data_IF_054792307423
#
_entry.id   IF_054792307423
#
_cell.length_a   1.000
_cell.length_b   1.000
_cell.length_c   1.000
_cell.angle_alpha   90.00
_cell.angle_beta   90.00
_cell.angle_gamma   90.00
#
_symmetry.space_group_name_H-M   'P 1'
#
loop_
_entity.id
_entity.type
_entity.pdbx_description
1 polymer ?
#
# COMPACT_ATOMS: atom_id res chain seq x y z
N UNK A 1 5.07 10.83 -7.63
CA UNK A 1 4.46 11.84 -8.20
C UNK A 1 4.64 11.83 -10.08
N UNK A 2 3.97 12.46 -10.42
CA UNK A 2 4.21 12.47 -11.86
C UNK A 2 3.98 13.95 -12.59
N UNK A 3 4.26 14.70 -13.71
CA UNK A 3 4.59 15.72 -14.08
C UNK A 3 4.15 15.97 -15.70
N UNK A 4 4.26 16.79 -16.56
CA UNK A 4 3.96 16.66 -18.13
C UNK A 4 5.03 17.32 -18.49
N UNK A 5 5.89 16.45 -19.40
CA UNK A 5 7.12 16.78 -20.52
C UNK A 5 6.74 18.32 -21.11
N UNK A 6 7.83 18.41 -21.59
CA UNK A 6 7.69 19.53 -22.64
C UNK A 6 6.86 19.26 -24.13
N UNK A 7 6.82 17.87 -23.84
CA UNK A 7 5.76 17.27 -25.28
C UNK A 7 4.21 16.73 -24.35
N UNK A 8 3.81 17.59 -23.50
CA UNK A 8 2.71 16.73 -23.54
C UNK A 8 2.16 15.83 -22.46
N UNK A 9 3.57 15.11 -22.49
CA UNK A 9 3.40 13.68 -21.84
C UNK A 9 2.95 13.70 -20.51
N UNK A 10 2.69 12.71 -20.15
CA UNK A 10 2.81 12.52 -18.30
C UNK A 10 3.85 12.08 -17.51
N UNK A 11 5.14 12.00 -17.26
CA UNK A 11 5.92 11.19 -16.72
C UNK A 11 6.02 11.17 -14.92
N UNK A 12 6.85 10.41 -14.75
CA UNK A 12 6.79 9.77 -13.16
C UNK A 12 8.22 10.95 -13.20
N UNK A 13 8.58 11.79 -11.75
CA UNK A 13 9.31 12.15 -11.50
C UNK A 13 10.03 12.34 -10.08
N UNK A 14 11.49 12.53 -9.83
CA UNK A 14 12.01 12.80 -8.60
C UNK A 14 12.54 14.12 -8.48
N UNK A 15 11.72 14.74 -7.58
CA UNK A 15 12.44 15.88 -6.84
C UNK A 15 13.63 15.47 -5.73
N UNK A 16 14.55 16.31 -6.34
CA UNK A 16 15.77 16.14 -4.90
C UNK A 16 16.46 17.30 -5.13
N UNK A 17 16.76 17.82 -3.90
CA UNK A 17 17.47 19.25 -3.81
C UNK A 17 17.18 20.75 -4.64
N UNK A 18 16.00 20.53 -4.96
CA UNK A 18 15.35 21.60 -5.85
C UNK A 18 15.08 21.78 -7.08
N UNK A 19 15.48 20.50 -7.85
CA UNK A 19 15.75 20.15 -9.02
C UNK A 19 14.86 18.76 -9.31
N UNK A 20 13.44 18.95 -10.15
CA UNK A 20 12.92 17.71 -10.70
C UNK A 20 13.84 16.98 -12.03
N UNK A 21 13.89 15.92 -11.45
CA UNK A 21 14.47 15.02 -12.63
C UNK A 21 13.42 14.10 -12.85
N UNK A 22 13.34 14.05 -14.67
CA UNK A 22 12.55 13.15 -15.12
C UNK A 22 13.08 11.16 -15.15
N UNK A 23 12.29 10.96 -14.93
CA UNK A 23 12.17 9.08 -14.52
C UNK A 23 12.27 8.49 -16.01
N UNK A 24 11.53 9.14 -16.98
CA UNK A 24 11.41 8.35 -18.12
C UNK A 24 9.76 7.80 -18.13
N UNK A 25 9.92 6.22 -18.97
CA UNK A 25 9.33 5.60 -19.25
C UNK A 25 9.60 4.14 -19.87
N UNK A 26 8.93 3.12 -19.65
CA UNK A 26 9.24 1.84 -20.62
C UNK A 26 8.95 1.62 -21.58
N UNK A 27 8.95 2.61 -22.56
CA UNK A 27 8.94 2.73 -23.85
C UNK A 27 7.54 3.01 -24.04
N UNK A 28 6.69 3.52 -23.38
CA UNK A 28 4.99 4.03 -23.81
C UNK A 28 4.71 5.03 -23.34
N UNK A 29 3.88 6.09 -23.38
CA UNK A 29 3.48 7.43 -23.35
C UNK A 29 3.52 7.76 -21.80
N UNK A 30 3.55 7.52 -21.15
CA UNK A 30 3.27 7.69 -19.55
C UNK A 30 4.34 6.73 -18.52
N UNK A 31 4.30 7.59 -17.15
CA UNK A 31 4.86 6.59 -15.90
C UNK A 31 4.10 7.92 -15.02
N UNK A 32 4.14 7.05 -13.31
CA UNK A 32 3.57 7.57 -12.33
C UNK A 32 4.90 6.90 -11.50
N UNK A 33 5.07 7.61 -10.57
CA UNK A 33 5.93 7.00 -9.07
C UNK A 33 5.21 7.19 -8.02
N UNK A 34 5.25 5.74 -7.38
CA UNK A 34 4.17 5.96 -6.47
C UNK A 34 5.33 5.84 -4.67
N UNK A 35 6.14 5.48 -4.62
CA UNK A 35 6.72 5.49 -3.80
C UNK A 35 8.51 5.23 -3.81
N UNK A 36 8.94 5.96 -2.83
CA UNK A 36 10.80 5.84 -2.64
C UNK A 36 11.32 5.72 -1.92
N UNK A 37 12.26 4.71 -1.61
CA UNK A 37 13.48 4.45 -0.31
C UNK A 37 13.98 5.47 0.16
N UNK A 38 14.97 5.75 1.35
CA UNK A 38 16.12 5.91 1.81
C UNK A 38 17.20 5.74 0.74
N UNK A 39 17.42 5.03 -0.13
CA UNK A 39 18.06 5.70 -1.07
C UNK A 39 17.94 5.25 -2.65
N UNK A 40 17.00 6.36 -2.75
CA UNK A 40 16.55 7.01 -3.87
C UNK A 40 15.79 6.32 -5.08
N UNK A 41 15.83 5.26 -4.47
CA UNK A 41 15.47 4.32 -5.67
C UNK A 41 13.40 4.10 -5.61
N UNK A 42 13.19 4.69 -6.97
CA UNK A 42 11.47 5.00 -6.71
C UNK A 42 10.87 3.92 -7.65
N UNK A 43 9.96 3.62 -7.05
CA UNK A 43 8.61 2.55 -7.80
C UNK A 43 7.57 2.86 -8.40
N UNK A 44 6.42 2.53 -9.10
CA UNK A 44 5.31 3.13 -9.70
C UNK A 44 5.11 1.86 -10.38
N UNK A 45 4.19 2.74 -11.44
CA UNK A 45 3.70 1.92 -12.87
C UNK A 45 4.39 2.54 -13.81
N UNK A 46 4.40 1.94 -14.93
CA UNK A 46 5.00 2.82 -16.60
C UNK A 46 4.37 2.24 -17.41
N UNK A 47 3.70 2.72 -18.25
CA UNK A 47 3.46 2.42 -19.66
C UNK A 47 4.72 1.91 -20.86
N UNK A 48 4.38 0.49 -21.04
CA UNK A 48 5.65 -0.02 -21.87
C UNK A 48 5.44 0.39 -23.64
N UNK A 49 6.11 0.00 -24.29
CA UNK A 49 6.10 0.23 -25.86
C UNK A 49 4.99 -1.15 -26.18
N UNK A 50 4.97 -2.00 -25.66
CA UNK A 50 3.75 -2.70 -26.20
C UNK A 50 2.55 -2.51 -25.35
N UNK A 51 2.20 -1.32 -25.42
CA UNK A 51 0.91 -0.95 -24.52
C UNK A 51 0.44 -1.25 -23.93
N UNK A 52 1.30 -1.90 -22.45
CA UNK A 52 0.75 -2.51 -21.48
C UNK A 52 1.12 -1.39 -20.30
N UNK A 53 0.95 -1.67 -19.16
CA UNK A 53 1.46 -0.77 -17.93
C UNK A 53 2.07 -1.80 -16.67
N UNK A 54 3.41 -1.56 -16.78
CA UNK A 54 4.28 -2.56 -15.38
C UNK A 54 4.56 -1.45 -14.79
N UNK A 55 4.78 -2.48 -13.76
CA UNK A 55 5.36 -2.09 -12.20
C UNK A 55 7.16 -1.48 -12.54
N UNK A 56 7.67 -0.64 -11.95
CA UNK A 56 9.15 -0.66 -12.30
C UNK A 56 9.67 0.03 -11.61
N UNK A 57 10.90 -0.49 -11.09
CA UNK A 57 11.82 0.36 -10.45
C UNK A 57 12.98 0.82 -10.90
N UNK A 58 12.94 2.41 -10.85
CA UNK A 58 14.19 3.31 -10.94
C UNK A 58 14.89 3.81 -10.10
N UNK A 59 16.44 3.62 -10.47
CA UNK A 59 18.01 3.74 -9.87
C UNK A 59 18.68 3.96 -10.85
N UNK A 60 19.61 5.17 -10.38
CA UNK A 60 20.90 5.70 -10.95
C UNK A 60 20.50 5.78 -12.27
N UNK A 61 19.45 6.21 -12.68
CA UNK A 61 19.11 6.85 -13.49
C UNK A 61 18.20 5.78 -14.87
N UNK A 62 18.17 4.78 -14.35
CA UNK A 62 17.70 3.27 -14.85
C UNK A 62 16.62 2.94 -14.46
N UNK A 63 15.37 2.85 -15.57
CA UNK A 63 13.93 2.32 -15.70
C UNK A 63 14.47 0.80 -15.97
N UNK A 64 13.79 -0.07 -14.65
CA UNK A 64 13.60 -1.52 -14.93
C UNK A 64 12.06 -2.36 -14.85
N UNK A 65 12.14 -2.67 -15.48
CA UNK A 65 10.79 -3.08 -15.63
C UNK A 65 10.36 -4.67 -14.93
N UNK A 66 9.97 -4.32 -13.81
CA UNK A 66 9.58 -5.87 -13.07
C UNK A 66 9.09 -6.87 -13.66
N UNK A 67 8.17 -6.49 -14.45
CA UNK A 67 7.28 -7.74 -15.56
C UNK A 67 5.87 -7.91 -14.65
N UNK A 68 5.29 -8.93 -14.97
CA UNK A 68 4.15 -9.71 -13.95
C UNK A 68 3.91 -10.90 -13.44
N UNK A 69 2.94 -11.16 -13.29
CA UNK A 69 3.24 -12.59 -12.16
C UNK A 69 2.99 -13.45 -13.37
N UNK A 70 2.93 -13.54 -14.36
CA UNK A 70 2.71 -13.99 -15.57
C UNK A 70 1.25 -14.49 -15.97
N UNK A 71 1.09 -15.73 -16.65
CA UNK A 71 0.00 -16.45 -16.70
C UNK A 71 -1.20 -15.37 -17.82
N UNK A 72 -1.98 -15.36 -16.68
CA UNK A 72 -3.06 -14.29 -16.83
C UNK A 72 -3.01 -12.94 -16.66
N UNK A 73 -2.01 -12.09 -15.41
CA UNK A 73 -2.05 -10.98 -15.62
C UNK A 73 -1.10 -10.85 -16.79
N UNK A 74 -1.04 -9.34 -17.41
CA UNK A 74 -0.45 -8.51 -17.83
C UNK A 74 -0.25 -7.44 -17.87
N UNK A 75 -0.81 -6.59 -16.93
CA UNK A 75 -0.62 -5.69 -16.33
C UNK A 75 0.23 -5.55 -14.90
N UNK A 76 0.87 -4.47 -14.03
CA UNK A 76 0.55 -4.57 -12.91
C UNK A 76 1.41 -3.01 -12.39
N UNK A 77 1.47 -3.16 -11.28
CA UNK A 77 2.05 -1.84 -10.77
C UNK A 77 2.45 -2.26 -8.87
N UNK A 78 3.67 -1.25 -8.78
CA UNK A 78 4.44 -1.00 -7.39
C UNK A 78 4.00 0.01 -6.71
N UNK A 79 3.33 -0.52 -5.21
CA UNK A 79 3.26 0.67 -4.39
C UNK A 79 3.76 0.88 -3.36
N UNK A 80 4.74 -0.13 -2.86
CA UNK A 80 5.77 0.08 -2.10
C UNK A 80 7.12 -0.43 -1.99
N UNK A 81 8.21 -0.09 -1.68
CA UNK A 81 9.50 -0.35 -1.80
C UNK A 81 10.46 -0.14 -0.28
N UNK A 82 10.71 -1.12 0.48
CA UNK A 82 12.11 -1.00 1.65
C UNK A 82 13.09 -0.58 1.45
N UNK A 83 14.36 -0.18 2.27
CA UNK A 83 15.53 -0.49 1.64
C UNK A 83 16.72 -1.77 1.15
N UNK A 84 15.63 -2.53 1.38
CA UNK A 84 16.36 -3.69 0.77
C UNK A 84 16.07 -3.95 -0.78
N UNK A 85 15.33 -2.79 -1.40
CA UNK A 85 14.77 -3.17 -2.71
C UNK A 85 13.99 -3.89 -2.97
N UNK A 86 13.49 -4.34 -1.76
CA UNK A 86 11.66 -5.22 -1.73
C UNK A 86 10.88 -3.93 -2.32
N UNK A 87 10.17 -4.88 -3.49
CA UNK A 87 9.19 -4.09 -3.79
C UNK A 87 8.09 -4.89 -3.89
N UNK A 88 6.68 -4.28 -3.68
CA UNK A 88 5.28 -4.92 -3.46
C UNK A 88 4.63 -4.18 -4.16
N UNK A 89 3.33 -4.54 -4.90
CA UNK A 89 2.24 -3.86 -5.26
C UNK A 89 1.54 -4.88 -6.00
N UNK A 90 0.71 -4.86 -6.88
CA UNK A 90 -0.17 -5.89 -7.52
C UNK A 90 -0.05 -5.86 -8.86
N UNK A 91 -0.09 -7.46 -9.46
CA UNK A 91 -0.50 -7.67 -10.99
C UNK A 91 -1.99 -7.96 -11.22
N UNK A 92 -2.31 -7.83 -12.67
CA UNK A 92 -3.31 -7.68 -12.71
C UNK A 92 -3.80 -8.21 -14.05
N UNK A 93 -4.92 -8.07 -14.43
CA UNK A 93 -5.49 -8.71 -15.77
C UNK A 93 -6.22 -7.31 -16.88
N UNK A 94 -5.72 -7.08 -17.82
CA UNK A 94 -5.27 -6.06 -18.80
C UNK A 94 -7.10 -5.76 -18.86
N UNK A 95 -8.06 -5.34 -18.35
CA UNK A 95 -8.99 -4.59 -19.33
C UNK A 95 -9.32 -3.21 -18.61
N UNK A 96 -10.08 -2.27 -19.41
CA UNK A 96 -10.40 -0.84 -19.01
C UNK A 96 -11.53 -1.15 -17.93
N UNK A 97 -11.88 -0.33 -16.96
CA UNK A 97 -12.65 0.32 -16.01
C UNK A 97 -12.41 -0.67 -14.68
N UNK A 98 -12.05 0.35 -13.50
CA UNK A 98 -12.45 0.36 -12.55
C UNK A 98 -12.22 -0.68 -10.84
N UNK A 99 -11.84 -0.11 -9.97
CA UNK A 99 -11.25 -0.90 -8.51
C UNK A 99 -12.41 -2.22 -8.58
N UNK A 100 -11.70 -3.16 -8.33
CA UNK A 100 -12.30 -4.86 -8.34
C UNK A 100 -11.48 -5.51 -8.93
N UNK A 101 -10.11 -5.59 -9.77
CA UNK A 101 -10.26 -6.11 -10.91
C UNK A 101 -9.35 -7.26 -10.11
N UNK A 102 -9.49 -8.26 -10.26
CA UNK A 102 -9.04 -9.77 -10.44
C UNK A 102 -6.97 -9.78 -10.32
N UNK A 103 -6.85 -9.45 -8.85
CA UNK A 103 -5.29 -9.00 -9.22
C UNK A 103 -4.79 -10.24 -8.23
N UNK A 104 -3.35 -9.85 -8.08
CA UNK A 104 -2.86 -10.78 -6.82
C UNK A 104 -1.53 -9.81 -6.37
N UNK A 105 -1.29 -9.54 -5.00
CA UNK A 105 -0.04 -8.90 -4.54
C UNK A 105 1.09 -9.68 -4.57
N UNK A 106 1.98 -9.12 -4.90
CA UNK A 106 3.11 -9.19 -5.94
C UNK A 106 4.42 -8.93 -4.60
N UNK A 107 5.38 -9.83 -4.14
CA UNK A 107 7.02 -9.02 -3.63
C UNK A 107 7.74 -9.42 -5.21
N UNK A 108 8.56 -8.40 -5.45
CA UNK A 108 9.76 -8.53 -6.05
C UNK A 108 10.81 -8.24 -5.78
N UNK A 109 12.17 -9.25 -5.50
CA UNK A 109 13.50 -9.08 -4.79
C UNK A 109 14.15 -9.65 -5.96
N UNK A 110 15.14 -8.89 -6.32
CA UNK A 110 16.62 -9.51 -6.59
C UNK A 110 16.19 -10.19 -8.55
N UNK A 111 15.41 -9.61 -9.35
CA UNK A 111 14.68 -9.59 -10.62
C UNK A 111 13.62 -10.80 -10.70
N UNK A 112 12.95 -10.94 -9.61
CA UNK A 112 12.27 -12.06 -9.28
C UNK A 112 10.45 -11.09 -8.75
N UNK A 113 9.69 -11.68 -9.35
CA UNK A 113 8.42 -11.63 -9.03
C UNK A 113 7.53 -12.68 -8.71
N UNK A 114 7.42 -12.45 -7.39
CA UNK A 114 6.83 -13.37 -6.50
C UNK A 114 5.27 -13.39 -6.01
N UNK A 115 4.43 -14.36 -6.22
CA UNK A 115 3.09 -14.13 -5.83
C UNK A 115 3.09 -14.43 -4.38
N UNK A 116 2.47 -13.43 -3.90
CA UNK A 116 2.10 -13.45 -2.16
C UNK A 116 0.51 -14.28 -1.62
N UNK A 117 0.02 -14.63 -3.07
CA UNK A 117 -1.56 -15.25 -2.91
C UNK A 117 -1.96 -14.14 -1.82
N UNK A 118 -3.78 -15.27 -2.25
CA UNK A 118 -4.98 -15.14 -1.08
C UNK A 118 -4.75 -15.57 -0.31
N UNK A 119 -5.88 -15.24 0.68
CA UNK A 119 -5.93 -15.85 1.71
C UNK A 119 -6.89 -17.14 1.61
N UNK A 120 -6.94 -18.26 2.25
CA UNK A 120 -7.66 -19.18 1.63
C UNK A 120 -9.39 -19.11 1.63
N UNK A 121 -10.13 -19.22 0.55
CA UNK A 121 -11.56 -19.33 0.32
C UNK A 121 -11.39 -17.58 0.10
N UNK A 122 -10.64 -16.64 -0.27
CA UNK A 122 -10.32 -15.36 -0.96
C UNK A 122 -9.89 -15.62 -2.12
N UNK A 123 -10.41 -14.71 -3.50
CA UNK A 123 -10.14 -15.06 -4.95
C UNK A 123 -8.94 -14.08 -5.35
N UNK A 124 -9.03 -13.02 -4.27
CA UNK A 124 -7.86 -11.27 -4.73
C UNK A 124 -7.01 -11.40 -3.88
N UNK A 125 -6.11 -10.02 -3.88
CA UNK A 125 -5.27 -9.53 -2.91
C UNK A 125 -4.45 -8.85 -3.56
N UNK A 126 -4.40 -7.73 -2.74
CA UNK A 126 -3.60 -6.72 -3.02
C UNK A 126 -2.37 -6.00 -1.83
N UNK A 127 -1.36 -5.53 -2.22
CA UNK A 127 -0.21 -5.17 -1.23
C UNK A 127 -0.78 -3.58 -1.03
N UNK A 128 -0.72 -3.14 0.47
CA UNK A 128 -0.48 -1.91 0.63
C UNK A 128 1.29 -1.47 1.22
N UNK A 129 1.21 -2.30 2.35
CA UNK A 129 3.07 -1.74 2.39
C UNK A 129 3.83 -2.87 2.97
N UNK A 130 5.22 -2.58 3.05
CA UNK A 130 6.17 -3.58 3.30
C UNK A 130 6.92 -3.14 4.59
N UNK A 131 7.58 -3.00 5.28
CA UNK A 131 8.43 -3.61 6.43
C UNK A 131 10.04 -3.75 6.10
N UNK A 132 11.00 -2.66 6.83
CA UNK A 132 12.25 -3.38 6.32
C UNK A 132 12.71 -4.98 6.93
N UNK A 133 11.75 -5.52 7.80
CA UNK A 133 11.60 -6.67 7.82
C UNK A 133 11.14 -7.74 6.63
N UNK A 134 10.52 -7.10 5.70
CA UNK A 134 10.06 -7.67 4.12
C UNK A 134 8.48 -8.29 5.16
N UNK A 135 7.72 -7.98 5.61
CA UNK A 135 6.71 -8.30 6.01
C UNK A 135 5.89 -7.15 5.44
N UNK A 136 4.59 -7.85 5.03
CA UNK A 136 4.16 -7.22 3.90
C UNK A 136 2.59 -7.36 4.39
N UNK A 137 2.41 -5.78 4.25
CA UNK A 137 0.58 -6.02 4.59
C UNK A 137 -0.28 -5.32 3.45
N UNK A 138 -1.61 -5.76 4.03
CA UNK A 138 -2.40 -5.53 2.70
C UNK A 138 -4.10 -6.13 2.60
N UNK A 139 -4.59 -6.35 1.95
CA UNK A 139 -6.22 -7.07 1.97
C UNK A 139 -6.19 -8.40 0.72
N UNK A 140 -7.17 -9.41 1.26
CA UNK A 140 -7.47 -10.51 0.28
C UNK A 140 -8.96 -9.85 0.00
N UNK A 141 -9.25 -10.46 -1.02
CA UNK A 141 -11.07 -10.05 -1.31
C UNK A 141 -11.61 -11.03 -1.59
N UNK A 142 -12.73 -12.18 -1.53
CA UNK A 142 -13.30 -12.86 -2.05
C UNK A 142 -14.01 -12.37 -2.67
N UNK A 143 -14.85 -13.44 -3.87
CA UNK A 143 -15.54 -13.35 -5.06
C UNK A 143 -17.02 -12.28 -4.33
N UNK A 144 -17.35 -12.63 -2.92
CA UNK A 144 -18.42 -11.49 -2.46
C UNK A 144 -18.06 -9.93 -2.63
N UNK A 145 -17.42 -9.37 -2.96
CA UNK A 145 -16.41 -7.91 -2.66
C UNK A 145 -15.84 -8.31 -0.95
N UNK A 146 -15.94 -8.95 -0.01
CA UNK A 146 -15.36 -9.50 1.12
C UNK A 146 -14.01 -9.18 1.51
N UNK A 147 -13.33 -7.68 2.00
CA UNK A 147 -12.33 -7.46 2.35
C UNK A 147 -12.21 -8.26 3.72
N UNK A 148 -10.56 -8.71 3.46
CA UNK A 148 -10.09 -9.36 5.16
C UNK A 148 -8.53 -8.68 4.88
N UNK A 149 -8.58 -7.94 5.64
CA UNK A 149 -6.91 -7.48 6.26
C UNK A 149 -5.84 -8.50 6.39
N UNK A 150 -4.65 -8.78 5.77
CA UNK A 150 -3.61 -9.67 6.28
C UNK A 150 -2.61 -9.28 6.16
N UNK A 151 -1.38 -10.09 6.41
CA UNK A 151 -0.29 -9.68 6.61
C UNK A 151 0.46 -10.95 5.91
N UNK A 152 1.39 -10.99 5.35
CA UNK A 152 2.06 -11.67 4.38
C UNK A 152 3.71 -12.03 5.19
N UNK A 153 3.98 -12.99 5.93
CA UNK A 153 5.70 -13.33 5.65
C UNK A 153 6.34 -14.61 5.90
N UNK A 154 7.38 -14.36 5.27
CA UNK A 154 8.21 -15.88 5.06
C UNK A 154 7.21 -17.00 4.07
N UNK A 155 6.51 -16.17 3.14
CA UNK A 155 5.85 -17.02 2.36
C UNK A 155 4.46 -17.29 2.42
N UNK A 156 4.00 -17.00 4.12
CA UNK A 156 2.73 -17.36 4.52
C UNK A 156 2.05 -16.19 4.43
N UNK A 157 0.49 -16.63 4.67
CA UNK A 157 -0.60 -15.54 4.84
C UNK A 157 -1.53 -16.17 6.05
N UNK A 158 -1.50 -14.42 6.74
CA UNK A 158 -2.36 -14.54 7.93
C UNK A 158 -3.34 -13.32 8.13
N UNK A 159 -4.24 -13.78 8.35
CA UNK A 159 -5.08 -12.99 8.43
C UNK A 159 -5.26 -11.87 9.74
N UNK A 160 -5.37 -10.38 9.63
CA UNK A 160 -5.03 -9.41 11.01
C UNK A 160 -6.74 -9.48 11.50
N UNK A 161 -6.83 -9.59 12.90
CA UNK A 161 -7.99 -9.21 13.22
C UNK A 161 -8.43 -7.84 13.54
N UNK A 162 -9.11 -7.48 12.55
CA UNK A 162 -9.66 -5.69 12.77
C UNK A 162 -10.57 -5.40 13.84
N UNK A 163 -11.22 -4.48 14.26
CA UNK A 163 -12.26 -4.48 15.29
C UNK A 163 -13.38 -4.95 15.16
N UNK A 164 -13.89 -5.96 14.34
CA UNK A 164 -14.44 -7.03 14.32
C UNK A 164 -15.77 -6.64 13.30
N UNK A 165 -15.81 -5.47 12.34
CA UNK A 165 -16.29 -5.25 11.35
C UNK A 165 -15.51 -4.87 10.00
N UNK A 166 -16.24 -4.63 8.96
CA UNK A 166 -15.50 -4.27 7.21
C UNK A 166 -14.35 -3.40 7.45
N UNK A 167 -13.24 -3.68 6.68
CA UNK A 167 -11.99 -2.88 6.77
C UNK A 167 -12.29 -1.84 5.95
N UNK A 168 -12.09 -0.53 5.92
CA UNK A 168 -12.12 0.52 5.15
C UNK A 168 -11.04 1.49 5.60
N UNK A 169 -9.47 1.50 4.81
CA UNK A 169 -8.90 2.75 4.71
C UNK A 169 -7.87 2.56 4.41
N UNK A 170 -6.48 3.04 4.83
CA UNK A 170 -4.86 2.60 4.43
C UNK A 170 -4.85 1.92 5.34
N UNK A 171 -3.31 0.82 5.17
CA UNK A 171 -2.91 -0.13 5.81
C UNK A 171 -1.99 0.27 5.58
N UNK A 172 -0.68 0.57 7.12
CA UNK A 172 0.24 0.40 7.46
C UNK A 172 1.07 -0.38 8.22
N UNK A 173 2.29 -0.14 8.10
CA UNK A 173 2.91 -1.12 9.04
C UNK A 173 4.40 -0.45 9.51
N UNK A 174 4.89 -0.47 10.63
CA UNK A 174 6.32 -0.02 10.92
C UNK A 174 7.11 -1.24 11.17
N UNK A 175 8.81 -1.37 11.60
CA UNK A 175 9.92 -2.20 11.61
C UNK A 175 9.53 -2.78 12.87
N UNK A 176 8.89 -2.32 13.77
CA UNK A 176 8.19 -3.09 14.87
C UNK A 176 7.21 -4.22 14.71
N UNK A 177 6.51 -4.20 13.38
CA UNK A 177 5.37 -5.10 13.47
C UNK A 177 4.30 -4.55 13.85
N UNK A 178 3.61 -3.61 13.90
CA UNK A 178 2.69 -2.93 14.45
C UNK A 178 2.25 -2.53 13.31
N UNK A 179 0.52 -2.14 12.82
CA UNK A 179 -0.08 -2.26 11.79
C UNK A 179 -1.17 -1.54 11.95
N UNK A 180 -1.28 -0.20 11.69
CA UNK A 180 -2.34 0.62 11.53
C UNK A 180 -3.48 0.34 10.14
N UNK A 181 -4.04 0.64 11.09
CA UNK A 181 -6.07 0.97 8.99
C UNK A 181 -6.91 1.67 10.00
N UNK A 182 -7.95 1.45 9.41
CA UNK A 182 -9.39 1.99 9.77
C UNK A 182 -10.52 1.10 9.37
N UNK A 183 -11.02 0.33 10.40
CA UNK A 183 -12.01 -0.31 10.60
C UNK A 183 -13.70 -0.14 11.41
N UNK A 184 -14.54 -0.66 10.93
CA UNK A 184 -15.46 -0.79 11.82
C UNK A 184 -15.79 -1.72 13.22
N UNK A 185 -16.06 -0.96 14.35
CA UNK A 185 -16.11 -2.17 15.48
C UNK A 185 -17.38 -2.91 14.97
N UNK A 186 -17.31 -4.01 16.06
CA UNK A 186 -18.28 -4.81 16.18
C UNK A 186 -19.28 -4.40 16.40
N UNK A 187 -20.60 -4.61 15.60
CA UNK A 187 -21.84 -3.80 15.72
C UNK A 187 -21.92 -2.24 15.76
N UNK A 188 -20.66 -1.66 15.17
CA UNK A 188 -20.94 -0.02 14.84
C UNK A 188 -21.21 0.29 13.66
N UNK A 189 -21.54 1.46 13.14
CA UNK A 189 -21.78 1.65 12.29
C UNK A 189 -20.61 2.59 11.03
N UNK A 190 -19.70 2.98 11.87
CA UNK A 190 -18.97 4.11 11.43
C UNK A 190 -17.12 3.76 11.56
N UNK A 191 -16.16 3.93 10.75
CA UNK A 191 -14.99 3.81 10.98
C UNK A 191 -13.78 4.11 12.19
N UNK A 192 -13.40 3.26 12.76
CA UNK A 192 -12.19 3.71 13.92
C UNK A 192 -10.59 3.53 13.27
N UNK A 193 -9.77 4.20 13.49
CA UNK A 193 -8.69 4.31 13.41
C UNK A 193 -8.35 2.54 14.82
N UNK A 194 -7.42 1.97 14.01
CA UNK A 194 -6.90 0.91 15.23
C UNK A 194 -5.39 0.43 15.11
N UNK A 195 -4.63 0.58 15.83
CA UNK A 195 -3.84 -0.34 16.10
C UNK A 195 -3.79 -2.25 16.22
N UNK A 196 -2.92 -2.68 15.48
CA UNK A 196 -2.81 -4.32 16.03
C UNK A 196 -1.30 -4.35 16.05
N UNK A 197 -1.35 -5.23 17.05
CA UNK A 197 -0.02 -5.59 17.37
C UNK A 197 0.12 -6.75 18.25
N UNK A 198 1.01 -7.79 18.47
CA UNK A 198 1.07 -9.06 18.71
C UNK A 198 -0.30 -9.84 18.63
N UNK A 199 -1.03 -9.96 17.81
CA UNK A 199 -2.30 -10.71 17.75
C UNK A 199 -3.72 -10.20 17.84
N UNK A 200 -3.42 -8.83 18.60
CA UNK A 200 -4.30 -8.15 18.99
C UNK A 200 -5.02 -6.50 18.51
N UNK A 201 -6.16 -6.36 18.37
CA UNK A 201 -6.01 -5.05 17.76
C UNK A 201 -6.95 -4.13 19.09
N UNK A 202 -6.55 -2.79 18.92
CA UNK A 202 -6.81 -1.83 20.13
C UNK A 202 -7.27 -0.86 19.18
N UNK A 203 -8.68 -0.44 19.66
CA UNK A 203 -9.04 0.84 19.10
C UNK A 203 -8.40 2.14 19.68
N UNK A 204 -8.27 3.19 18.42
CA UNK A 204 -7.53 3.99 18.94
C UNK A 204 -8.72 5.27 19.32
N UNK A 205 -9.80 5.04 19.45
CA UNK A 205 -11.03 5.96 19.56
C UNK A 205 -10.66 7.32 18.88
N UNK A 206 -11.85 8.14 19.22
CA UNK A 206 -11.71 9.41 18.32
C UNK A 206 -11.77 10.47 19.02
N UNK A 207 -11.86 12.23 19.11
CA UNK A 207 -11.95 13.47 19.71
C UNK A 207 -12.97 13.54 20.31
N UNK A 208 -13.96 12.59 20.68
CA UNK A 208 -15.16 12.40 21.03
C UNK A 208 -16.39 12.53 20.17
N UNK A 209 -15.88 12.49 18.60
CA UNK A 209 -16.98 12.18 17.87
C UNK A 209 -17.23 10.53 17.35
N UNK A 210 -18.01 10.52 16.20
CA UNK A 210 -18.30 8.80 15.68
C UNK A 210 -17.07 8.39 15.29
N UNK A 211 -16.24 9.22 14.13
CA UNK A 211 -14.95 8.73 13.36
C UNK A 211 -14.02 9.03 13.56
N UNK A 212 -12.49 7.57 13.31
CA UNK A 212 -11.14 7.92 13.13
C UNK A 212 -10.62 7.52 11.93
N UNK A 213 -9.49 7.96 11.29
CA UNK A 213 -8.72 7.64 10.08
C UNK A 213 -7.34 7.79 10.65
N UNK A 214 -6.34 6.29 10.71
CA UNK A 214 -5.23 6.46 10.77
C UNK A 214 -4.75 6.32 9.78
N UNK A 215 -3.49 7.68 9.34
CA UNK A 215 -2.75 7.69 8.44
C UNK A 215 -1.53 7.28 8.39
N UNK A 216 -0.71 7.54 9.13
CA UNK A 216 0.56 7.17 9.27
C UNK A 216 1.14 6.87 10.90
N UNK A 217 2.00 5.91 11.22
CA UNK A 217 2.82 5.38 11.83
C UNK A 217 4.11 5.10 11.93
N UNK A 218 5.34 6.08 12.90
CA UNK A 218 6.55 6.07 13.17
C UNK A 218 7.20 4.82 13.66
N UNK A 219 8.62 4.61 13.86
CA UNK A 219 9.24 3.51 14.41
C UNK A 219 9.32 3.85 15.72
N UNK A 220 8.78 4.52 16.62
CA UNK A 220 8.66 5.29 18.06
C UNK A 220 7.18 4.84 18.21
N UNK A 221 6.28 3.98 17.55
CA UNK A 221 4.98 3.71 17.70
C UNK A 221 3.93 4.80 18.21
N UNK A 222 4.50 6.20 17.17
CA UNK A 222 3.33 7.24 17.27
C UNK A 222 2.54 7.52 16.10
N UNK A 223 1.19 7.29 15.97
CA UNK A 223 0.18 7.01 14.70
C UNK A 223 -0.80 8.91 14.76
N UNK A 224 -0.39 9.20 13.53
CA UNK A 224 -1.41 10.32 12.76
C UNK A 224 -2.05 9.95 12.53
N UNK A 225 -3.55 10.81 12.56
CA UNK A 225 -4.56 10.29 11.65
C UNK A 225 -5.83 11.87 11.64
N UNK A 226 -6.84 11.04 11.21
CA UNK A 226 -8.22 12.14 11.64
C UNK A 226 -9.13 11.77 12.54
N UNK A 227 -9.53 12.67 13.52
CA UNK A 227 -10.89 12.11 14.31
C UNK A 227 -11.83 13.33 14.31
N UNK A 228 -12.92 13.16 14.18
CA UNK A 228 -13.84 13.88 14.42
C UNK A 228 -14.02 14.14 15.85
N UNK A 229 -14.41 15.48 16.11
CA UNK A 229 -14.66 15.94 17.58
C UNK A 229 -16.10 15.66 17.78
N UNK A 230 -16.85 16.41 19.29
CA UNK A 230 -18.03 15.87 19.70
C UNK A 230 -19.00 16.46 19.02
N UNK A 231 -19.04 17.95 17.74
CA UNK A 231 -19.17 18.68 17.14
C UNK A 231 -19.47 18.43 15.96
N UNK A 232 -18.78 16.75 15.30
CA UNK A 232 -18.64 16.56 14.19
C UNK A 232 -17.33 17.29 12.99
N UNK A 233 -16.59 18.10 13.83
CA UNK A 233 -15.61 18.41 12.78
C UNK A 233 -14.37 17.60 13.11
N UNK A 234 -13.66 17.55 11.90
CA UNK A 234 -12.48 16.64 11.51
C UNK A 234 -11.14 17.33 11.83
N UNK A 235 -10.71 17.02 12.79
CA UNK A 235 -9.29 17.54 13.30
C UNK A 235 -8.40 15.98 13.15
N UNK A 236 -6.72 17.22 13.50
CA UNK A 236 -5.88 16.13 12.92
C UNK A 236 -5.74 15.70 14.11
N UNK A 237 -5.11 14.51 14.58
CA UNK A 237 -4.64 13.71 16.01
C UNK A 237 -3.55 13.22 16.12
N UNK A 238 -2.36 12.59 17.05
CA UNK A 238 -1.78 11.97 17.20
C UNK A 238 -2.09 11.12 18.40
N UNK A 239 -2.42 10.06 18.02
CA UNK A 239 -1.82 8.92 19.07
C UNK A 239 -0.36 8.66 19.37
N UNK A 240 -0.41 8.68 20.83
CA UNK A 240 0.28 7.69 21.80
C UNK A 240 -0.16 6.69 22.67
N UNK A 241 1.54 5.87 22.67
CA UNK A 241 0.67 5.23 23.55
C UNK A 241 1.35 5.68 25.39
N UNK A 242 -0.07 6.10 26.07
CA UNK A 242 0.12 6.73 27.25
C UNK A 242 1.07 5.69 28.02
N UNK A 243 2.27 6.22 28.62
CA UNK A 243 3.10 5.07 29.17
C UNK A 243 2.18 4.13 30.48
N UNK A 244 2.50 3.12 30.43
CA UNK A 244 1.85 2.55 31.64
C UNK A 244 1.76 3.27 32.82
N UNK A 245 1.16 3.56 33.18
CA UNK A 245 0.51 4.41 34.72
C UNK A 245 0.70 3.41 35.69
#
# INVERSE_FOLDING_TARGET
GESFTASGKVHAFLWRKAKMSDLGTLGGPSSTALAINEHGQVVGSSSTAAGRTHAFLWQNGEMTDLGTLGRVYSDSGAVAINDRAQVVGDSFKPTVTQTGQPGHAFLWQNGKMTDLGALRGYRDSHAAAINQRGVVVGESIAKTGKRQTVLWRGGKIAPIRTLGGGFSGSIEINDHGQVIGSSVPAGGAVVHAFLWQSGKSLDLGTLGGAESDAAAINENGQIVGVSNTANGARHAVLWTKMGDS
#
